data_IF_043870294155
#
_entry.id   IF_043870294155
#
_cell.length_a   1.000
_cell.length_b   1.000
_cell.length_c   1.000
_cell.angle_alpha   90.00
_cell.angle_beta   90.00
_cell.angle_gamma   90.00
#
_symmetry.space_group_name_H-M   'P 1'
#
loop_
_entity.id
_entity.type
_entity.pdbx_description
1 polymer ?
#
# COMPACT_ATOMS: atom_id res chain seq x y z
N UNK A 1 -2.40 33.84 -6.97
CA UNK A 1 -1.44 34.36 -8.11
C UNK A 1 -0.24 34.52 -6.55
N UNK A 2 1.05 34.13 -6.81
CA UNK A 2 2.03 34.90 -5.88
C UNK A 2 3.07 34.81 -6.85
N UNK A 3 3.76 36.46 -7.03
CA UNK A 3 4.60 37.11 -7.54
C UNK A 3 5.84 37.53 -7.08
N UNK A 4 6.40 36.25 -7.11
CA UNK A 4 8.35 36.60 -6.60
C UNK A 4 8.76 37.03 -5.47
N UNK A 5 9.68 36.57 -4.81
CA UNK A 5 10.77 37.65 -4.64
C UNK A 5 12.19 37.87 -5.57
N UNK A 6 12.54 39.31 -5.15
CA UNK A 6 13.28 39.90 -5.99
C UNK A 6 14.88 40.02 -5.27
N UNK A 7 15.69 40.01 -6.21
CA UNK A 7 17.25 40.09 -6.56
C UNK A 7 18.28 39.57 -5.63
N UNK A 8 19.30 39.01 -6.98
CA UNK A 8 20.44 39.13 -6.75
C UNK A 8 21.23 38.05 -7.48
N UNK A 9 22.04 37.66 -8.25
CA UNK A 9 23.30 37.16 -8.57
C UNK A 9 23.12 35.38 -9.08
N UNK A 10 23.45 35.89 -10.40
CA UNK A 10 23.50 34.05 -11.05
C UNK A 10 22.59 33.19 -12.24
N UNK A 11 22.67 34.13 -13.30
CA UNK A 11 21.89 34.04 -14.15
C UNK A 11 21.64 32.80 -15.37
N UNK A 12 20.98 31.75 -14.36
CA UNK A 12 20.35 30.79 -14.88
C UNK A 12 18.36 30.91 -14.55
N UNK A 13 17.91 31.77 -15.39
CA UNK A 13 16.21 31.97 -15.40
C UNK A 13 15.81 31.00 -14.76
N UNK A 14 15.91 30.41 -13.77
CA UNK A 14 14.70 29.65 -13.34
C UNK A 14 13.13 29.99 -14.03
N UNK A 15 12.53 29.20 -15.20
CA UNK A 15 11.33 29.03 -15.71
C UNK A 15 10.46 28.94 -14.78
N UNK A 16 9.60 28.92 -13.84
CA UNK A 16 8.23 28.64 -13.28
C UNK A 16 7.14 27.74 -14.73
N UNK A 17 7.91 26.93 -15.35
CA UNK A 17 6.74 26.57 -15.96
C UNK A 17 5.72 24.94 -15.66
N UNK A 18 4.48 25.02 -16.25
CA UNK A 18 3.96 23.97 -15.95
C UNK A 18 4.76 22.55 -16.61
N UNK A 19 4.64 21.56 -16.14
CA UNK A 19 5.09 20.35 -16.35
C UNK A 19 3.70 19.55 -15.87
N UNK A 20 3.67 18.36 -16.97
CA UNK A 20 2.38 17.78 -16.85
C UNK A 20 3.27 16.18 -15.67
N UNK A 21 2.02 15.85 -15.24
CA UNK A 21 2.86 14.66 -13.87
C UNK A 21 2.78 12.78 -14.89
N UNK A 22 3.14 12.81 -15.40
CA UNK A 22 3.58 11.16 -15.91
C UNK A 22 3.98 9.96 -15.19
N UNK A 23 4.03 10.72 -13.87
CA UNK A 23 4.40 9.66 -13.08
C UNK A 23 3.06 8.77 -12.08
N UNK A 24 1.86 10.17 -12.08
CA UNK A 24 1.33 10.23 -11.38
C UNK A 24 1.49 10.18 -9.66
N UNK A 25 2.81 10.98 -9.51
CA UNK A 25 3.11 11.34 -8.18
C UNK A 25 3.63 10.09 -7.23
N UNK A 26 4.12 9.30 -7.61
CA UNK A 26 3.89 7.49 -7.13
C UNK A 26 2.69 7.15 -7.42
N UNK A 27 2.09 7.43 -8.62
CA UNK A 27 0.62 6.40 -8.83
C UNK A 27 -0.42 6.81 -7.70
N UNK A 28 -0.37 7.98 -7.04
CA UNK A 28 -0.98 8.72 -5.91
C UNK A 28 -2.16 9.90 -6.49
N UNK A 29 -1.71 9.94 -7.72
CA UNK A 29 -2.37 11.27 -7.87
C UNK A 29 -3.12 10.61 -9.47
N UNK A 30 -4.84 10.51 -8.96
CA UNK A 30 -5.22 10.66 -10.65
C UNK A 30 -6.99 11.43 -10.24
N UNK A 31 -6.75 12.18 -9.73
CA UNK A 31 -8.34 12.96 -10.02
C UNK A 31 -8.25 14.27 -10.81
N UNK A 32 -9.22 14.54 -11.23
CA UNK A 32 -9.38 15.24 -12.65
C UNK A 32 -9.30 17.08 -11.71
N UNK A 33 -8.95 18.00 -12.16
CA UNK A 33 -8.94 19.86 -11.92
C UNK A 33 -10.07 19.87 -11.29
N UNK A 34 -11.10 19.37 -11.34
CA UNK A 34 -12.70 19.53 -10.65
C UNK A 34 -12.56 19.47 -9.64
N UNK A 35 -12.38 18.06 -8.88
CA UNK A 35 -12.45 16.67 -8.14
C UNK A 35 -11.17 17.55 -7.04
N UNK A 36 -10.25 18.33 -7.15
CA UNK A 36 -9.23 18.94 -6.69
C UNK A 36 -9.66 19.75 -5.40
N UNK A 37 -10.20 20.80 -6.01
CA UNK A 37 -10.41 21.73 -4.83
C UNK A 37 -11.87 21.74 -4.20
N UNK A 38 -12.67 19.63 -4.54
CA UNK A 38 -14.06 19.38 -3.59
C UNK A 38 -12.66 18.77 -2.47
N UNK A 39 -11.71 17.88 -2.84
CA UNK A 39 -10.57 17.27 -1.87
C UNK A 39 -10.49 18.17 -1.07
N UNK A 40 -9.98 19.17 -1.32
CA UNK A 40 -9.15 20.54 -0.39
C UNK A 40 -10.29 21.00 0.63
N UNK A 41 -11.11 21.23 0.41
CA UNK A 41 -12.21 21.16 1.24
C UNK A 41 -12.70 20.47 2.07
N UNK A 42 -12.44 19.36 1.67
CA UNK A 42 -12.97 18.17 2.35
C UNK A 42 -12.18 17.73 3.84
N UNK A 43 -10.72 18.11 3.42
CA UNK A 43 -9.65 17.77 4.29
C UNK A 43 -9.73 19.04 4.78
N UNK A 44 -9.85 20.33 4.62
CA UNK A 44 -9.43 21.08 5.54
C UNK A 44 -10.98 21.49 6.53
N UNK A 45 -12.09 21.04 6.20
CA UNK A 45 -13.23 20.54 6.71
C UNK A 45 -13.31 19.59 8.46
N UNK A 46 -12.52 18.36 7.63
CA UNK A 46 -12.28 17.42 8.64
C UNK A 46 -11.30 17.43 9.49
N UNK A 47 -9.83 18.60 9.26
CA UNK A 47 -9.13 18.87 10.14
C UNK A 47 -9.55 19.68 11.12
N UNK A 48 -10.77 20.96 10.64
CA UNK A 48 -11.67 21.79 11.74
C UNK A 48 -12.20 20.85 12.93
N UNK A 49 -12.65 20.50 12.04
CA UNK A 49 -13.96 19.29 12.83
C UNK A 49 -13.20 18.28 14.33
N UNK A 50 -12.52 17.43 13.04
CA UNK A 50 -12.06 15.81 13.58
C UNK A 50 -11.00 15.92 14.27
N UNK A 51 -9.90 16.80 13.28
CA UNK A 51 -8.58 16.35 13.64
C UNK A 51 -8.49 15.02 13.60
N UNK A 52 -7.82 14.41 14.54
CA UNK A 52 -6.97 13.23 15.45
C UNK A 52 -8.13 12.36 16.38
N UNK A 53 -8.75 11.61 16.47
CA UNK A 53 -9.51 11.09 17.44
C UNK A 53 -9.48 9.97 17.20
N UNK A 54 -8.75 8.85 18.32
CA UNK A 54 -8.72 7.67 19.00
C UNK A 54 -9.56 6.92 18.71
N UNK A 55 -9.54 5.68 17.76
CA UNK A 55 -10.10 5.04 16.70
C UNK A 55 -10.74 3.46 17.39
N UNK A 56 -10.00 2.87 18.38
CA UNK A 56 -10.37 1.82 18.98
C UNK A 56 -11.14 1.76 19.77
N UNK A 57 -12.36 0.98 19.51
CA UNK A 57 -13.90 0.92 20.00
C UNK A 57 -14.57 2.39 20.07
N UNK A 58 -14.51 2.85 19.17
CA UNK A 58 -15.22 4.16 18.53
C UNK A 58 -14.97 4.27 17.38
N UNK A 59 -15.88 5.17 16.77
CA UNK A 59 -16.21 5.63 15.85
C UNK A 59 -16.44 6.96 15.36
N UNK A 60 -16.26 7.52 13.70
CA UNK A 60 -16.39 8.67 13.49
C UNK A 60 -17.04 8.79 12.25
N UNK A 61 -17.44 9.69 11.67
CA UNK A 61 -18.53 9.73 10.32
C UNK A 61 -17.84 9.18 9.46
N UNK A 62 -16.73 10.19 9.14
CA UNK A 62 -16.35 9.96 7.61
C UNK A 62 -15.51 8.49 7.77
N UNK A 63 -14.95 8.03 8.63
CA UNK A 63 -14.52 6.19 8.83
C UNK A 63 -15.48 5.52 8.64
N UNK A 64 -17.16 5.65 9.33
CA UNK A 64 -17.97 4.42 8.98
C UNK A 64 -18.41 4.65 7.84
N UNK A 65 -18.92 5.78 6.74
CA UNK A 65 -19.08 6.14 5.85
C UNK A 65 -18.17 5.86 4.18
N UNK A 66 -16.45 5.79 5.12
CA UNK A 66 -15.93 4.95 3.95
C UNK A 66 -15.73 3.43 4.09
N UNK A 67 -15.94 3.01 5.10
CA UNK A 67 -15.91 1.35 5.49
C UNK A 67 -17.38 1.13 4.50
N UNK A 68 -18.52 1.66 4.47
CA UNK A 68 -19.78 0.79 4.35
C UNK A 68 -19.32 0.93 2.27
N UNK A 69 -18.30 2.42 1.86
CA UNK A 69 -18.45 3.02 0.63
C UNK A 69 -17.24 1.32 0.08
N UNK A 70 -16.29 1.38 0.73
CA UNK A 70 -15.13 -0.20 0.73
C UNK A 70 -15.99 -1.28 0.47
N UNK A 71 -16.58 -1.99 1.52
CA UNK A 71 -17.46 -3.08 1.39
C UNK A 71 -18.52 -3.14 0.32
N UNK A 72 -19.29 -1.97 0.06
CA UNK A 72 -20.02 -1.73 -0.99
C UNK A 72 -19.58 -1.42 -2.35
N UNK A 73 -18.53 -1.54 -3.09
CA UNK A 73 -17.65 -1.43 -3.70
C UNK A 73 -16.58 -2.19 -4.56
N UNK A 74 -15.70 -1.83 -4.07
CA UNK A 74 -14.92 -3.04 -4.11
C UNK A 74 -14.88 -4.39 -3.15
N UNK A 75 -15.10 -4.11 -2.18
CA UNK A 75 -15.48 -5.79 -1.41
C UNK A 75 -16.94 -6.04 -1.94
N UNK A 76 -17.46 -5.64 -2.80
CA UNK A 76 -19.03 -6.49 -3.19
C UNK A 76 -18.24 -8.19 -3.24
N UNK A 77 -19.38 -8.23 -2.23
CA UNK A 77 -20.16 -9.94 -2.73
C UNK A 77 -18.76 -11.01 -2.29
N UNK A 78 -17.54 -10.35 -1.45
CA UNK A 78 -16.49 -11.14 -1.32
C UNK A 78 -15.90 -10.75 0.24
N UNK A 79 -15.98 -9.49 0.74
CA UNK A 79 -16.09 -8.36 2.05
C UNK A 79 -16.93 -8.14 2.86
N UNK A 80 -16.70 -8.26 4.20
CA UNK A 80 -17.82 -7.57 5.20
C UNK A 80 -17.34 -6.72 5.98
N UNK A 81 -16.04 -6.77 5.52
CA UNK A 81 -15.14 -5.79 7.03
C UNK A 81 -14.18 -4.92 6.26
N UNK A 82 -13.68 -4.22 6.90
CA UNK A 82 -12.96 -3.08 7.00
C UNK A 82 -11.48 -2.87 7.50
N UNK A 83 -10.37 -2.78 7.69
CA UNK A 83 -9.47 -2.55 8.81
C UNK A 83 -8.56 -1.71 8.19
N UNK A 84 -8.50 -0.23 8.70
CA UNK A 84 -7.42 0.55 8.62
C UNK A 84 -6.51 0.43 8.86
N UNK A 85 -5.42 0.96 8.09
CA UNK A 85 -4.24 1.34 8.45
C UNK A 85 -3.07 2.68 7.77
N UNK A 86 -1.81 2.79 7.68
CA UNK A 86 -1.44 4.05 7.34
C UNK A 86 -1.04 4.43 6.12
N UNK A 87 -0.46 3.21 5.28
CA UNK A 87 -0.24 3.29 4.15
C UNK A 87 -0.02 1.70 3.10
N UNK A 88 0.50 1.13 2.45
CA UNK A 88 0.01 -0.06 1.85
C UNK A 88 1.30 -0.78 2.40
N UNK A 89 2.15 -0.93 3.10
CA UNK A 89 3.51 -1.63 3.65
C UNK A 89 2.47 -2.19 4.88
N UNK A 90 1.84 -1.07 5.53
CA UNK A 90 1.27 -1.38 7.16
C UNK A 90 -0.09 -2.45 6.92
N UNK A 91 -0.77 -2.19 5.28
CA UNK A 91 -1.80 -2.31 5.08
C UNK A 91 -1.95 -4.33 4.38
N UNK A 92 -0.56 -4.48 3.83
CA UNK A 92 -0.32 -6.17 3.69
C UNK A 92 0.51 -6.94 4.77
N UNK A 93 1.18 -6.02 5.86
CA UNK A 93 1.27 -6.77 6.65
C UNK A 93 -0.04 -7.28 7.78
N UNK A 94 -0.99 -6.35 7.75
CA UNK A 94 -2.29 -6.79 8.67
C UNK A 94 -2.44 -8.08 7.69
N UNK A 95 -2.37 -7.52 6.21
CA UNK A 95 -3.01 -9.18 5.48
C UNK A 95 -2.55 -10.14 6.00
N UNK A 96 -1.12 -10.37 5.67
CA UNK A 96 -0.81 -11.45 6.42
C UNK A 96 -0.84 -11.79 7.52
N UNK A 97 -1.11 -11.47 8.58
CA UNK A 97 -1.84 -11.36 10.08
C UNK A 97 -2.85 -12.13 9.92
N UNK A 98 -3.44 -11.76 8.95
CA UNK A 98 -4.86 -11.94 8.78
C UNK A 98 -4.99 -13.49 8.35
N UNK A 99 -4.37 -13.79 7.04
CA UNK A 99 -4.06 -14.65 6.82
C UNK A 99 -3.65 -16.07 7.08
N UNK A 100 -2.48 -15.55 8.00
CA UNK A 100 -1.71 -16.63 8.77
C UNK A 100 -2.91 -17.17 9.52
N UNK A 101 -3.60 -16.33 10.45
CA UNK A 101 -4.47 -16.38 11.46
C UNK A 101 -5.88 -17.40 11.03
N UNK A 102 -5.85 -17.17 9.57
CA UNK A 102 -7.28 -17.96 8.96
C UNK A 102 -6.37 -19.44 8.76
N UNK A 103 -5.50 -19.56 8.41
CA UNK A 103 -4.74 -20.79 7.74
C UNK A 103 -4.38 -22.14 8.93
N UNK A 104 -4.16 -20.96 10.26
CA UNK A 104 -3.46 -21.57 11.40
C UNK A 104 -4.71 -22.66 12.29
N UNK A 105 -6.09 -21.69 12.04
CA UNK A 105 -7.37 -21.86 12.55
C UNK A 105 -7.96 -23.32 11.39
N UNK A 106 -7.86 -23.20 10.10
CA UNK A 106 -7.87 -23.83 9.18
C UNK A 106 -7.81 -25.47 9.62
N UNK A 107 -6.01 -25.15 9.60
CA UNK A 107 -4.96 -26.89 9.98
C UNK A 107 -5.25 -26.18 11.68
N UNK A 108 -5.62 -26.55 12.28
CA UNK A 108 -6.46 -27.21 13.54
C UNK A 108 -4.74 -26.33 14.58
N UNK A 109 -3.83 -25.43 14.02
CA UNK A 109 -2.64 -25.32 14.45
C UNK A 109 -3.00 -23.95 16.13
N UNK A 110 -4.23 -23.64 15.95
CA UNK A 110 -5.12 -23.10 17.21
C UNK A 110 -4.87 -23.58 18.68
N UNK A 111 -5.36 -25.02 18.69
CA UNK A 111 -5.16 -25.96 19.40
C UNK A 111 -3.75 -26.03 20.22
N UNK A 112 -2.57 -25.95 19.54
CA UNK A 112 -1.59 -26.08 19.65
C UNK A 112 -1.26 -25.19 20.78
N UNK A 113 -0.35 -25.38 22.13
CA UNK A 113 0.80 -24.43 23.13
C UNK A 113 1.74 -23.63 21.65
N UNK A 114 1.70 -22.40 22.46
CA UNK A 114 3.06 -21.64 22.15
C UNK A 114 4.13 -22.48 21.65
N UNK A 115 4.70 -23.44 22.52
CA UNK A 115 6.21 -23.95 22.06
C UNK A 115 6.25 -24.71 20.54
N UNK A 116 4.78 -25.56 20.90
CA UNK A 116 4.72 -26.09 19.32
C UNK A 116 4.36 -25.33 18.21
N UNK A 117 3.68 -24.16 18.45
CA UNK A 117 3.64 -23.24 17.71
C UNK A 117 5.56 -22.37 16.67
N UNK A 118 6.04 -22.52 17.93
CA UNK A 118 7.34 -21.86 17.82
C UNK A 118 8.45 -22.59 16.83
N UNK A 119 7.82 -23.82 16.52
CA UNK A 119 8.58 -25.24 15.61
C UNK A 119 7.72 -24.85 14.41
N UNK A 120 6.95 -24.20 14.33
CA UNK A 120 6.14 -23.75 12.64
C UNK A 120 6.68 -23.01 12.05
N UNK A 121 6.86 -23.19 10.75
CA UNK A 121 7.07 -22.44 9.72
C UNK A 121 6.11 -21.71 8.63
N UNK A 122 6.50 -20.46 9.09
CA UNK A 122 4.99 -19.96 8.17
C UNK A 122 5.50 -19.59 6.95
N UNK A 123 5.38 -19.47 5.92
CA UNK A 123 6.11 -18.83 4.72
C UNK A 123 4.82 -18.94 3.53
N UNK A 124 5.26 -17.46 2.57
CA UNK A 124 3.80 -17.06 1.33
C UNK A 124 4.47 -17.56 0.61
N UNK A 125 3.11 -17.70 -0.78
CA UNK A 125 3.46 -17.89 -1.77
C UNK A 125 3.25 -16.39 -2.94
N UNK A 126 4.31 -16.38 -3.40
CA UNK A 126 4.51 -15.23 -4.00
C UNK A 126 4.96 -14.99 -5.42
N UNK A 127 4.96 -14.04 -6.90
CA UNK A 127 5.54 -14.35 -7.61
C UNK A 127 6.60 -13.43 -7.46
N UNK A 128 7.33 -14.15 -7.98
CA UNK A 128 8.78 -13.22 -8.45
C UNK A 128 8.74 -11.92 -9.05
N UNK A 129 9.27 -10.45 -8.55
CA UNK A 129 9.41 -9.66 -8.85
C UNK A 129 7.74 -8.41 -8.37
N UNK A 130 7.10 -9.15 -8.12
CA UNK A 130 6.04 -8.65 -7.09
C UNK A 130 6.68 -7.75 -6.21
N UNK A 131 5.67 -6.41 -5.84
CA UNK A 131 6.32 -5.51 -4.56
C UNK A 131 5.03 -5.13 -3.47
N UNK A 132 4.84 -5.36 -2.30
CA UNK A 132 4.51 -5.42 -1.16
C UNK A 132 4.77 -4.08 -0.12
N UNK A 133 5.78 -3.29 -0.81
CA UNK A 133 5.96 -1.92 0.53
C UNK A 133 7.61 -2.67 1.48
N UNK A 134 8.16 -2.01 1.83
CA UNK A 134 9.13 -1.22 2.27
C UNK A 134 8.98 -1.93 3.82
N UNK A 135 8.27 -2.35 4.70
CA UNK A 135 8.26 -2.79 6.15
C UNK A 135 8.82 -4.42 6.56
N UNK A 136 9.63 -4.32 7.25
CA UNK A 136 10.10 -5.96 7.54
C UNK A 136 9.49 -6.50 6.71
N UNK A 137 8.19 -7.12 7.50
CA UNK A 137 7.10 -8.27 7.79
C UNK A 137 6.62 -8.35 5.86
N UNK A 138 6.51 -7.48 5.04
CA UNK A 138 6.23 -7.51 3.80
C UNK A 138 7.55 -7.50 3.11
N UNK A 139 8.59 -6.62 3.24
CA UNK A 139 9.83 -7.09 2.68
C UNK A 139 9.76 -8.79 2.83
N UNK A 140 9.86 -9.51 3.79
CA UNK A 140 9.93 -11.36 4.07
C UNK A 140 9.08 -11.67 2.94
N UNK A 141 8.33 -11.24 2.69
CA UNK A 141 7.41 -11.34 1.35
C UNK A 141 7.66 -11.44 0.27
N UNK A 142 8.89 -10.82 -0.28
CA UNK A 142 9.27 -10.20 -1.39
C UNK A 142 11.07 -11.25 -1.98
N UNK A 143 10.65 -11.75 -3.21
CA UNK A 143 11.43 -12.65 -3.61
C UNK A 143 13.11 -11.83 -3.06
N UNK A 144 14.05 -12.32 -2.69
CA UNK A 144 15.98 -12.19 -2.95
C UNK A 144 15.86 -11.02 -4.40
N UNK A 145 16.50 -10.18 -4.21
CA UNK A 145 16.85 -9.03 -5.16
C UNK A 145 17.89 -8.36 -4.67
N UNK A 146 18.39 -7.44 -5.85
CA UNK A 146 19.66 -6.01 -5.53
C UNK A 146 19.14 -5.17 -4.69
N UNK A 147 18.09 -5.35 -4.40
CA UNK A 147 16.87 -4.41 -2.98
C UNK A 147 16.96 -4.96 -1.99
N UNK A 148 17.24 -6.22 -1.97
CA UNK A 148 16.42 -6.53 -0.19
C UNK A 148 17.78 -7.61 0.13
N UNK A 149 18.92 -7.31 -0.75
CA UNK A 149 20.46 -7.73 0.26
C UNK A 149 20.80 -6.92 1.54
N UNK A 150 21.77 -7.75 2.49
CA UNK A 150 22.06 -7.09 3.52
C UNK A 150 22.31 -5.65 3.90
N UNK A 151 22.95 -5.07 2.87
CA UNK A 151 23.29 -3.66 2.72
C UNK A 151 22.04 -2.53 2.76
N UNK A 152 21.04 -2.95 2.20
CA UNK A 152 19.93 -2.49 1.87
C UNK A 152 19.07 -2.67 3.59
N UNK A 153 18.74 -4.08 3.87
CA UNK A 153 18.15 -4.24 4.98
C UNK A 153 18.79 -5.57 5.81
N UNK A 154 19.63 -5.08 6.74
CA UNK A 154 20.30 -6.28 7.46
C UNK A 154 19.25 -7.47 7.69
N UNK A 155 17.96 -7.37 8.33
CA UNK A 155 17.04 -8.68 8.65
C UNK A 155 16.07 -9.02 7.95
N UNK A 156 16.58 -8.45 6.65
CA UNK A 156 15.46 -9.26 5.59
C UNK A 156 16.19 -10.88 5.82
N UNK A 157 14.35 -11.83 5.57
CA UNK A 157 14.53 -13.23 5.34
C UNK A 157 13.64 -13.47 4.14
N UNK A 158 14.46 -13.91 3.28
CA UNK A 158 12.70 -14.22 2.09
C UNK A 158 11.87 -15.78 2.67
N UNK A 159 11.18 -15.08 3.60
CA UNK A 159 9.93 -16.00 4.12
C UNK A 159 9.09 -16.43 2.98
N UNK A 160 8.88 -17.00 1.98
CA UNK A 160 8.34 -17.97 0.45
C UNK A 160 9.27 -18.21 -0.26
N UNK A 161 7.75 -18.93 -0.96
CA UNK A 161 8.00 -19.75 -1.84
C UNK A 161 7.85 -18.81 -3.15
N UNK A 162 8.64 -18.87 -4.05
CA UNK A 162 8.54 -17.17 -5.12
C UNK A 162 8.70 -18.00 -6.54
N UNK A 163 7.15 -17.84 -7.07
CA UNK A 163 6.85 -18.62 -8.76
C UNK A 163 7.07 -17.29 -9.64
N UNK A 164 8.06 -17.62 -10.76
CA UNK A 164 8.21 -16.52 -12.11
C UNK A 164 6.57 -16.99 -12.62
N UNK A 165 5.97 -15.75 -12.56
CA UNK A 165 5.22 -15.55 -13.52
C UNK A 165 5.29 -15.43 -14.98
N UNK A 166 4.35 -15.61 -15.68
CA UNK A 166 3.63 -15.72 -17.25
C UNK A 166 3.82 -14.07 -17.44
N UNK A 167 4.45 -13.68 -18.31
CA UNK A 167 4.21 -11.68 -19.07
C UNK A 167 3.44 -11.97 -19.67
N UNK A 168 2.56 -11.06 -20.18
CA UNK A 168 1.50 -10.57 -21.38
C UNK A 168 2.32 -9.20 -21.65
N UNK A 169 3.01 -9.33 -23.20
CA UNK A 169 3.44 -7.79 -23.52
C UNK A 169 2.72 -7.85 -24.78
N UNK A 170 2.22 -6.31 -25.03
CA UNK A 170 2.16 -5.86 -26.61
C UNK A 170 3.19 -5.64 -27.86
N UNK A 171 3.50 -6.76 -28.80
CA UNK A 171 4.80 -6.50 -29.31
C UNK A 171 4.25 -6.51 -30.78
N UNK A 172 4.77 -5.28 -32.05
CA UNK A 172 4.64 -5.39 -33.00
C UNK A 172 2.74 -5.21 -33.35
N UNK A 173 2.04 -4.52 -32.41
CA UNK A 173 0.64 -4.58 -32.65
C UNK A 173 0.02 -5.83 -32.19
N UNK A 174 0.57 -6.89 -31.63
CA UNK A 174 0.16 -8.12 -31.21
C UNK A 174 -0.02 -8.53 -29.83
N UNK A 175 -0.58 -9.45 -29.22
CA UNK A 175 -0.10 -9.62 -27.56
C UNK A 175 0.32 -11.03 -27.90
N UNK A 176 1.56 -10.69 -27.22
CA UNK A 176 2.33 -12.32 -26.88
C UNK A 176 2.43 -12.76 -25.30
N UNK A 177 2.75 -14.13 -25.11
CA UNK A 177 3.49 -14.53 -23.95
C UNK A 177 4.32 -14.81 -23.91
N UNK A 178 5.45 -14.01 -22.78
CA UNK A 178 7.06 -14.20 -22.04
C UNK A 178 7.08 -14.66 -21.54
#
# INVERSE_FOLDING_TARGET
GFSKPGGGGGGGTGSLGKAFDGSGSWWTCGVDAKTHPVLSRAVAYAAGRYAHVLFPQQVHAPALELAKRLVAGPGHGWASRCFYSDNGSTAVEVAIKMAFRKYMRDQGLLARTDGELEEETFVVLALEGSYHGDTLGVMNAQAPSVFTGPRQFAWYQPMGHFIAPPHLALEGGGWGVE
#
